data_IF_019653122076
#
_entry.id   IF_019653122076
#
_cell.length_a   1.000
_cell.length_b   1.000
_cell.length_c   1.000
_cell.angle_alpha   90.00
_cell.angle_beta   90.00
_cell.angle_gamma   90.00
#
_symmetry.space_group_name_H-M   'P 1'
#
loop_
_entity.id
_entity.type
_entity.pdbx_description
1 polymer ?
#
# COMPACT_ATOMS: atom_id res chain seq x y z
N UNK A 1 0.67 -10.80 12.93
CA UNK A 1 -0.49 -11.12 12.25
C UNK A 1 -0.43 -10.97 11.13
N UNK A 2 0.74 -10.45 10.43
CA UNK A 2 0.73 -10.12 8.78
C UNK A 2 1.13 -11.91 7.92
N UNK A 3 2.11 -12.13 8.72
CA UNK A 3 2.99 -13.25 8.03
C UNK A 3 1.96 -14.73 7.97
N UNK A 4 0.71 -14.54 8.75
CA UNK A 4 -0.21 -15.42 8.28
C UNK A 4 -1.16 -14.85 7.10
N UNK A 5 -1.29 -13.72 7.23
CA UNK A 5 -2.36 -13.01 6.33
C UNK A 5 -2.37 -13.57 4.68
N UNK A 6 -3.14 -13.94 3.88
CA UNK A 6 -3.19 -13.84 2.56
C UNK A 6 -3.68 -12.65 1.70
N UNK A 7 -4.22 -11.39 2.56
CA UNK A 7 -4.82 -10.13 1.71
C UNK A 7 -4.68 -9.52 3.06
N UNK A 8 -4.30 -8.19 3.15
CA UNK A 8 -4.76 -7.19 3.85
C UNK A 8 -5.52 -5.92 3.36
N UNK A 9 -6.41 -5.11 4.51
CA UNK A 9 -7.60 -4.74 4.10
C UNK A 9 -6.89 -3.13 4.96
N UNK A 10 -6.83 -2.10 4.94
CA UNK A 10 -5.99 -1.15 5.71
C UNK A 10 -6.47 0.66 5.23
N UNK A 11 -6.56 1.50 6.34
CA UNK A 11 -6.33 2.09 5.76
C UNK A 11 -5.42 2.84 5.07
N UNK A 12 -5.39 4.12 3.96
CA UNK A 12 -3.61 4.76 3.64
C UNK A 12 -3.01 5.46 4.50
N UNK A 13 -2.48 5.13 6.00
CA UNK A 13 -1.60 6.64 6.20
C UNK A 13 -0.68 6.23 5.91
N UNK A 14 0.35 6.79 5.55
CA UNK A 14 1.71 7.05 5.52
C UNK A 14 2.95 5.51 5.81
N UNK A 15 2.74 5.87 6.92
CA UNK A 15 3.25 4.41 7.80
C UNK A 15 2.90 3.41 7.53
N UNK A 16 1.53 3.23 7.12
CA UNK A 16 0.87 1.97 7.14
C UNK A 16 1.31 1.64 5.61
N UNK A 17 1.11 2.53 4.53
CA UNK A 17 1.81 2.01 2.94
C UNK A 17 2.97 1.89 3.38
N UNK A 18 3.98 2.04 3.79
CA UNK A 18 5.44 2.19 4.21
C UNK A 18 5.42 0.84 5.02
N UNK A 19 4.68 0.54 5.79
CA UNK A 19 4.86 -0.82 6.14
C UNK A 19 4.37 -2.11 5.60
N UNK A 20 3.62 -1.86 5.04
CA UNK A 20 2.59 -2.56 3.71
C UNK A 20 3.14 -3.03 2.50
N UNK A 21 4.37 -2.32 2.12
CA UNK A 21 5.45 -2.20 0.99
C UNK A 21 6.58 -3.40 1.65
N UNK A 22 6.57 -3.06 2.80
CA UNK A 22 7.87 -3.98 3.32
C UNK A 22 7.02 -5.48 3.47
N UNK A 23 5.68 -5.58 4.11
CA UNK A 23 5.33 -6.91 4.22
C UNK A 23 4.92 -7.81 2.74
N UNK A 24 4.39 -7.06 1.75
CA UNK A 24 4.73 -7.68 0.46
C UNK A 24 3.55 -8.60 0.34
N UNK A 25 2.53 -8.20 0.83
CA UNK A 25 1.05 -8.73 0.73
C UNK A 25 -0.09 -8.13 0.08
N UNK A 26 -1.09 -8.57 -0.67
CA UNK A 26 -2.12 -7.92 -1.47
C UNK A 26 -2.68 -7.17 -0.48
N UNK A 27 -2.87 -5.60 -0.64
CA UNK A 27 -3.88 -4.57 0.02
C UNK A 27 -4.87 -4.28 -0.38
N UNK A 28 -5.86 -4.36 -0.15
CA UNK A 28 -7.01 -3.66 -0.59
C UNK A 28 -7.56 -1.86 0.31
N UNK A 29 -6.64 -0.68 -0.28
CA UNK A 29 -6.61 -0.02 0.71
C UNK A 29 -8.57 1.01 0.56
N UNK A 30 -8.36 1.58 1.77
CA UNK A 30 -9.79 1.99 1.86
C UNK A 30 -9.50 3.70 2.28
N UNK A 31 -8.86 4.58 1.76
CA UNK A 31 -8.71 5.48 1.94
C UNK A 31 -9.96 7.16 3.10
N UNK A 32 -9.33 7.29 4.33
CA UNK A 32 -9.99 8.68 4.74
C UNK A 32 -10.68 9.64 4.07
N UNK A 33 -11.76 9.84 3.99
CA UNK A 33 -12.19 11.01 3.42
C UNK A 33 -12.06 12.22 3.88
N UNK A 34 -11.70 12.21 5.18
CA UNK A 34 -11.98 13.16 6.28
C UNK A 34 -10.22 13.77 6.59
N UNK A 35 -9.64 13.37 6.38
CA UNK A 35 -8.04 13.64 6.00
C UNK A 35 -7.64 14.73 5.67
N UNK A 36 -6.65 15.29 5.76
CA UNK A 36 -6.59 16.84 5.18
C UNK A 36 -5.95 16.52 3.32
N UNK A 37 -6.10 17.47 3.06
CA UNK A 37 -5.87 17.16 1.17
C UNK A 37 -5.26 15.96 1.08
N UNK A 38 -6.89 14.91 0.88
CA UNK A 38 -6.66 14.16 0.80
C UNK A 38 -5.74 13.21 0.36
N UNK A 39 -4.59 13.50 1.87
CA UNK A 39 -3.50 12.93 1.59
C UNK A 39 -3.87 10.88 1.66
N UNK A 40 -4.55 10.61 1.99
CA UNK A 40 -4.72 8.94 2.28
C UNK A 40 -4.63 8.60 0.71
N UNK A 41 -5.94 9.46 0.24
CA UNK A 41 -5.64 8.76 -1.42
C UNK A 41 -4.73 8.86 -2.08
N UNK A 42 -3.88 9.87 -2.26
CA UNK A 42 -2.54 10.29 -2.71
C UNK A 42 -2.14 9.04 -2.95
N UNK A 43 -2.00 8.63 -1.24
CA UNK A 43 -0.91 7.63 -0.91
C UNK A 43 -1.68 6.40 -1.15
N UNK A 44 -2.63 5.97 -1.68
CA UNK A 44 -2.84 4.49 -1.83
C UNK A 44 -2.81 4.87 -3.30
N UNK A 45 -2.88 5.66 -4.17
CA UNK A 45 -2.80 5.67 -5.65
C UNK A 45 -1.36 5.24 -5.67
N UNK A 46 -0.65 5.92 -5.03
CA UNK A 46 1.34 5.81 -5.71
C UNK A 46 1.48 4.67 -5.71
N UNK A 47 0.45 3.78 -5.08
CA UNK A 47 0.51 2.37 -4.73
C UNK A 47 -0.33 1.39 -6.45
N UNK A 48 -1.48 1.90 -6.32
CA UNK A 48 -2.32 1.06 -7.46
C UNK A 48 -1.81 1.75 -8.50
N UNK A 49 -1.65 2.89 -9.04
CA UNK A 49 -1.04 3.33 -10.28
C UNK A 49 0.30 2.36 -10.77
N UNK A 50 1.15 1.48 -9.77
CA UNK A 50 2.29 0.67 -9.88
C UNK A 50 1.58 -1.05 -10.25
N UNK A 51 0.22 -0.92 -10.28
CA UNK A 51 -0.68 -2.41 -9.82
C UNK A 51 -0.30 -3.16 -8.72
N UNK A 52 0.11 -2.68 -7.40
CA UNK A 52 0.95 -2.77 -6.14
C UNK A 52 -0.24 -2.75 -5.56
N UNK A 53 -1.48 -2.35 -5.54
CA UNK A 53 -2.82 -2.72 -4.83
C UNK A 53 -3.89 -2.40 -5.03
N UNK A 54 -5.20 -2.49 -4.54
CA UNK A 54 -6.35 -2.00 -4.92
C UNK A 54 -6.98 -1.10 -4.23
N UNK A 55 -7.84 0.04 -4.28
CA UNK A 55 -8.51 1.02 -3.72
C UNK A 55 -9.57 0.67 -3.94
N UNK A 56 -10.74 1.05 -2.84
CA UNK A 56 -12.32 1.75 -2.73
C UNK A 56 -12.22 2.49 -1.84
N UNK A 57 -12.73 3.88 -2.54
CA UNK A 57 -13.32 4.82 -1.36
C UNK A 57 -14.37 4.57 -0.93
N UNK A 58 -14.17 5.14 0.41
CA UNK A 58 -15.17 4.52 1.65
C UNK A 58 -16.37 4.61 1.51
N UNK A 59 -17.23 5.64 1.10
CA UNK A 59 -18.09 5.99 0.12
C UNK A 59 -18.74 4.83 -0.57
N UNK A 60 -17.87 3.88 -1.25
CA UNK A 60 -18.44 3.24 -2.47
C UNK A 60 -18.60 1.76 -1.83
N UNK A 61 -17.91 1.45 -0.22
CA UNK A 61 -17.73 0.00 0.31
C UNK A 61 -18.65 -1.12 0.29
N UNK A 62 -20.24 -0.48 0.65
CA UNK A 62 -21.18 -1.47 0.93
C UNK A 62 -21.72 -1.77 -0.81
N UNK A 63 -21.39 -1.12 -1.94
CA UNK A 63 -21.80 -1.58 -3.48
C UNK A 63 -20.68 -1.92 -4.19
N UNK A 64 -19.19 -2.15 -3.49
CA UNK A 64 -17.64 -2.71 -4.35
C UNK A 64 -17.21 -3.52 -3.88
N UNK A 65 -17.28 -3.63 -1.98
CA UNK A 65 -15.91 -4.08 -1.61
C UNK A 65 -16.52 -5.62 -1.46
N UNK A 66 -17.45 -6.46 -1.93
CA UNK A 66 -18.08 -7.91 -1.77
C UNK A 66 -17.37 -8.35 -2.64
N UNK A 67 -17.89 -7.61 -3.85
CA UNK A 67 -17.34 -8.03 -5.27
C UNK A 67 -15.66 -8.02 -5.52
N UNK A 68 -15.08 -7.00 -5.36
CA UNK A 68 -13.71 -6.61 -5.48
C UNK A 68 -12.79 -8.02 -4.34
N UNK A 69 -13.19 -8.35 -3.30
CA UNK A 69 -12.67 -9.28 -2.29
C UNK A 69 -12.64 -10.49 -2.78
N UNK A 70 -14.49 -10.93 -3.23
CA UNK A 70 -14.12 -11.81 -4.07
C UNK A 70 -13.11 -12.46 -5.02
N UNK A 71 -13.84 -11.68 -5.83
CA UNK A 71 -12.62 -11.66 -7.63
C UNK A 71 -11.36 -11.80 -7.01
N UNK A 72 -10.77 -10.71 -5.80
CA UNK A 72 -9.17 -10.88 -5.08
C UNK A 72 -8.77 -12.52 -4.60
N UNK A 73 -10.01 -12.94 -3.85
CA UNK A 73 -10.03 -14.34 -3.78
C UNK A 73 -9.92 -15.22 -4.57
N UNK A 74 -10.75 -14.93 -5.05
CA UNK A 74 -10.83 -16.21 -6.29
C UNK A 74 -9.25 -16.32 -7.29
N UNK A 75 -8.88 -14.80 -7.62
CA UNK A 75 -7.76 -15.15 -8.45
C UNK A 75 -6.72 -14.95 -7.65
N UNK A 76 -5.93 -16.35 -7.97
CA UNK A 76 -4.47 -16.60 -7.20
C UNK A 76 -3.58 -15.39 -8.04
N UNK A 77 -3.38 -15.70 -9.60
CA UNK A 77 -2.47 -14.57 -10.13
C UNK A 77 -2.43 -13.40 -9.86
N UNK A 78 -3.93 -12.89 -9.44
CA UNK A 78 -3.63 -11.36 -8.92
C UNK A 78 -2.96 -11.05 -8.01
N UNK A 79 -3.16 -12.04 -6.69
CA UNK A 79 -2.42 -12.12 -5.60
C UNK A 79 -1.38 -12.04 -5.46
N UNK A 80 -0.74 -12.85 -6.36
CA UNK A 80 0.80 -12.79 -6.47
C UNK A 80 1.63 -11.84 -7.03
N UNK A 81 0.84 -10.58 -8.25
CA UNK A 81 1.18 -9.85 -8.83
C UNK A 81 1.07 -8.62 -7.57
N UNK A 82 -0.15 -8.42 -7.40
CA UNK A 82 0.07 -7.34 -6.17
C UNK A 82 1.28 -7.51 -4.84
N UNK A 83 1.42 -8.90 -4.70
CA UNK A 83 2.33 -9.09 -3.63
C UNK A 83 3.88 -8.62 -4.20
N UNK A 84 3.95 -9.24 -5.46
CA UNK A 84 5.12 -8.82 -6.40
C UNK A 84 5.74 -7.78 -6.38
N UNK A 85 4.86 -6.66 -7.01
CA UNK A 85 4.54 -5.39 -7.06
C UNK A 85 4.56 -4.47 -5.89
N UNK A 86 4.33 -4.67 -4.41
CA UNK A 86 3.96 -4.03 -3.81
C UNK A 86 5.33 -4.48 -2.72
N UNK A 87 5.84 -5.33 -2.85
CA UNK A 87 7.44 -5.48 -2.27
C UNK A 87 8.26 -4.28 -2.71
N UNK A 88 8.02 -4.29 -4.41
CA UNK A 88 9.13 -4.11 -5.14
C UNK A 88 9.60 -2.29 -4.68
N UNK A 89 8.12 -1.68 -4.30
CA UNK A 89 8.48 -0.79 -3.63
C UNK A 89 8.64 0.01 -2.17
N UNK A 90 9.32 -1.46 -1.61
CA UNK A 90 9.82 -1.43 -0.35
C UNK A 90 11.00 -0.61 -0.24
N UNK A 91 11.12 0.23 0.43
CA UNK A 91 12.53 1.15 1.40
C UNK A 91 13.06 0.46 2.39
N UNK A 92 13.41 -0.91 2.79
CA UNK A 92 13.89 -1.43 3.75
C UNK A 92 14.89 -1.03 4.58
N UNK A 93 15.81 0.19 3.59
CA UNK A 93 17.20 1.11 3.97
C UNK A 93 16.75 2.78 3.79
N UNK A 94 15.26 2.62 4.08
CA UNK A 94 15.39 4.04 3.74
C UNK A 94 16.18 5.22 4.92
N UNK A 95 15.66 4.78 6.48
CA UNK A 95 16.90 5.53 7.20
C UNK A 95 18.46 5.64 6.95
N UNK A 96 18.91 4.22 6.02
CA UNK A 96 20.64 4.48 5.86
C UNK A 96 20.45 5.34 4.42
N UNK A 97 19.90 5.92 3.82
CA UNK A 97 19.64 6.30 2.47
C UNK A 97 19.49 7.84 2.76
N UNK A 98 18.73 8.34 3.83
CA UNK A 98 18.39 9.39 4.30
C UNK A 98 19.99 9.99 5.41
N UNK A 99 20.18 9.25 5.99
CA UNK A 99 21.64 9.39 6.87
C UNK A 99 22.89 9.64 5.56
N UNK A 100 22.90 9.07 4.52
CA UNK A 100 23.92 9.36 3.62
C UNK A 100 23.62 10.31 2.60
N UNK A 101 22.40 10.86 2.62
CA UNK A 101 21.92 12.25 1.63
C UNK A 101 22.72 13.46 2.80
N UNK A 102 22.26 13.23 4.18
CA UNK A 102 22.60 13.98 5.37
C UNK A 102 24.00 14.47 4.77
N UNK A 103 24.91 13.12 5.50
CA UNK A 103 26.10 13.09 5.02
C UNK A 103 26.96 14.09 3.88
N UNK A 104 26.61 13.70 2.61
CA UNK A 104 26.75 14.32 1.29
C UNK A 104 26.66 15.82 1.38
N UNK A 105 25.61 16.53 1.91
CA UNK A 105 25.40 17.99 1.62
C UNK A 105 26.40 18.37 2.71
N UNK A 106 27.00 18.23 3.97
CA UNK A 106 27.29 18.50 4.65
C UNK A 106 29.08 18.51 4.65
N UNK A 107 29.24 17.53 3.68
CA UNK A 107 30.76 17.05 3.16
C UNK A 107 31.24 18.22 2.18
N UNK A 108 30.18 19.08 1.55
CA UNK A 108 30.16 20.01 0.94
C UNK A 108 30.51 21.48 1.62
#
# INVERSE_FOLDING_TARGET
AYALADVIISRAGASSVSELCIVGKPVIFIPSPNVAEDHQTKNAMALVEKSAALMIAEGNLDGKFPGLFRELMESQSQREQLSKEIKALALPKATEHIVEVIESVLKN
#
